data_IF_974161644189
#
_entry.id   IF_974161644189
#
_cell.length_a   1.000
_cell.length_b   1.000
_cell.length_c   1.000
_cell.angle_alpha   90.00
_cell.angle_beta   90.00
_cell.angle_gamma   90.00
#
_symmetry.space_group_name_H-M   'P 1'
#
loop_
_entity.id
_entity.type
_entity.pdbx_description
1 polymer ?
#
# COMPACT_ATOMS: atom_id res chain seq x y z
N UNK A 1 6.82 14.87 -20.96
CA UNK A 1 5.45 14.55 -20.75
C UNK A 1 5.39 13.18 -20.44
N UNK A 2 5.85 12.00 -20.97
CA UNK A 2 6.21 10.78 -20.38
C UNK A 2 6.68 10.90 -18.81
N UNK A 3 7.99 11.46 -18.79
CA UNK A 3 8.94 11.11 -17.43
C UNK A 3 8.16 12.08 -16.04
N UNK A 4 6.88 12.64 -16.34
CA UNK A 4 5.91 13.60 -15.64
C UNK A 4 4.68 12.20 -14.86
N UNK A 5 4.46 11.53 -15.94
CA UNK A 5 3.12 10.56 -15.74
C UNK A 5 3.91 9.25 -14.90
N UNK A 6 5.29 9.29 -15.08
CA UNK A 6 5.93 8.01 -14.53
C UNK A 6 6.39 8.17 -13.30
N UNK A 7 6.72 9.71 -13.07
CA UNK A 7 6.60 10.24 -11.71
C UNK A 7 5.23 10.19 -11.06
N UNK A 8 4.21 10.22 -11.27
CA UNK A 8 2.86 10.44 -10.81
C UNK A 8 2.43 8.95 -10.35
N UNK A 9 2.94 8.14 -11.39
CA UNK A 9 2.95 6.70 -10.76
C UNK A 9 3.69 6.41 -9.92
N UNK A 10 4.73 6.88 -9.62
CA UNK A 10 5.81 6.27 -8.74
C UNK A 10 5.63 7.12 -7.44
N UNK A 11 4.59 8.10 -7.42
CA UNK A 11 3.65 9.02 -6.38
C UNK A 11 3.18 7.29 -5.50
N UNK A 12 2.53 7.02 -6.19
CA UNK A 12 1.30 5.56 -5.82
C UNK A 12 2.05 4.22 -5.12
N UNK A 13 3.24 4.48 -5.37
CA UNK A 13 4.16 3.01 -4.83
C UNK A 13 5.31 3.52 -4.54
N UNK A 14 5.70 2.96 -3.11
CA UNK A 14 6.55 3.79 -2.73
C UNK A 14 8.07 2.22 -2.93
N UNK A 15 8.92 2.60 -3.27
CA UNK A 15 10.00 1.30 -3.52
C UNK A 15 10.77 1.80 -1.99
N UNK A 16 10.58 0.53 -1.29
CA UNK A 16 11.27 -0.15 -0.04
C UNK A 16 12.60 -0.61 -0.40
N UNK A 17 13.24 -1.13 -1.54
CA UNK A 17 13.97 -1.63 -1.77
C UNK A 17 14.11 -2.32 -3.40
N UNK A 18 15.36 -3.06 -3.59
CA UNK A 18 15.93 -3.29 -5.16
C UNK A 18 14.19 -4.23 -5.32
N UNK A 19 13.91 -3.84 -6.99
CA UNK A 19 12.42 -4.66 -7.42
C UNK A 19 11.40 -4.86 -6.47
N UNK A 20 11.07 -4.18 -4.82
CA UNK A 20 10.16 -4.41 -4.02
C UNK A 20 9.46 -2.98 -3.61
N UNK A 21 7.94 -2.94 -4.23
CA UNK A 21 7.50 -1.62 -3.96
C UNK A 21 6.27 -1.63 -2.30
N UNK A 22 6.02 -1.09 -1.53
CA UNK A 22 4.92 -1.15 -0.99
C UNK A 22 3.50 -0.50 -1.82
N UNK A 23 2.79 -1.03 -1.43
CA UNK A 23 1.51 -0.76 -2.02
C UNK A 23 0.25 -0.63 -0.76
N UNK A 24 0.74 -0.65 0.70
CA UNK A 24 0.18 -0.55 1.74
C UNK A 24 -0.68 0.31 1.97
N UNK A 25 -1.54 0.59 2.81
CA UNK A 25 -2.42 1.43 3.23
C UNK A 25 -2.67 2.16 4.65
N UNK A 26 -2.98 3.15 5.28
CA UNK A 26 -2.68 3.82 6.15
C UNK A 26 -4.21 3.81 6.93
N UNK A 27 -4.82 3.09 8.20
CA UNK A 27 -6.04 3.50 8.41
C UNK A 27 -6.09 4.44 10.08
N UNK A 28 -6.17 5.92 9.78
CA UNK A 28 -5.97 6.74 10.76
C UNK A 28 -7.28 6.51 11.61
N UNK A 29 -8.40 6.10 11.01
CA UNK A 29 -9.64 6.43 11.32
C UNK A 29 -10.02 5.23 12.45
N UNK A 30 -9.64 3.94 12.39
CA UNK A 30 -9.87 3.16 13.33
C UNK A 30 -9.16 3.26 14.92
N UNK A 31 -9.87 3.28 15.92
CA UNK A 31 -8.97 3.78 17.44
C UNK A 31 -8.40 2.75 18.30
N UNK A 32 -9.11 1.12 17.70
CA UNK A 32 -9.11 0.51 18.55
C UNK A 32 -8.92 -1.03 17.17
N UNK A 33 -7.86 -1.63 17.09
CA UNK A 33 -7.50 -2.95 16.70
C UNK A 33 -8.12 -4.03 17.32
N UNK A 34 -9.09 -5.06 16.47
CA UNK A 34 -9.68 -5.78 17.09
C UNK A 34 -10.72 -5.43 18.08
N UNK A 35 -11.12 -4.37 18.02
CA UNK A 35 -11.85 -3.89 19.18
C UNK A 35 -11.47 -3.85 20.47
N UNK A 36 -10.12 -4.23 20.61
CA UNK A 36 -9.41 -4.34 21.94
C UNK A 36 -8.43 -3.56 22.23
N UNK A 37 -7.16 -2.71 21.24
CA UNK A 37 -6.22 -2.49 21.93
C UNK A 37 -6.55 -1.52 20.99
N UNK A 38 -5.73 0.09 21.67
CA UNK A 38 -5.99 1.35 21.33
C UNK A 38 -4.94 1.60 20.38
N UNK A 39 -4.97 2.19 19.39
CA UNK A 39 -4.02 3.07 18.21
C UNK A 39 -3.92 4.16 18.25
N UNK A 40 -3.78 4.77 18.92
CA UNK A 40 -3.86 5.98 18.84
C UNK A 40 -3.36 7.01 17.86
N UNK A 41 -2.34 6.16 17.03
CA UNK A 41 -2.10 6.80 15.89
C UNK A 41 -2.70 6.10 13.95
N UNK A 42 -3.54 4.91 14.54
CA UNK A 42 -4.25 4.59 13.51
C UNK A 42 -3.22 3.15 13.09
N UNK A 43 -3.71 2.83 12.46
CA UNK A 43 -2.80 1.00 11.70
C UNK A 43 -2.77 1.31 10.28
N UNK A 44 -1.22 0.30 10.57
CA UNK A 44 -1.14 0.22 8.86
C UNK A 44 -1.08 -1.07 7.73
N UNK A 45 -2.20 -1.79 7.38
CA UNK A 45 -2.11 -2.50 6.60
C UNK A 45 -0.96 -2.63 5.39
N UNK A 46 0.47 -3.16 6.07
CA UNK A 46 1.39 -4.06 4.94
C UNK A 46 0.84 -4.63 3.74
N UNK A 47 1.41 -4.33 2.62
CA UNK A 47 1.14 -5.07 1.53
C UNK A 47 2.14 -4.40 0.48
N UNK A 48 2.73 -5.17 -0.02
CA UNK A 48 4.07 -5.16 -1.11
C UNK A 48 3.71 -6.20 -2.54
N UNK A 49 4.47 -5.38 -3.70
CA UNK A 49 4.69 -5.61 -4.81
C UNK A 49 6.46 -6.22 -4.95
N UNK A 50 6.21 -7.50 -5.80
CA UNK A 50 7.59 -7.87 -6.04
C UNK A 50 8.12 -8.05 -7.47
N UNK A 51 8.54 -7.20 -7.99
CA UNK A 51 8.79 -7.49 -9.80
C UNK A 51 9.87 -7.81 -9.99
N UNK A 52 9.82 -9.28 -10.21
CA UNK A 52 11.06 -10.15 -10.38
C UNK A 52 10.78 -10.55 -12.08
N UNK A 53 11.11 -11.75 -12.75
CA UNK A 53 10.99 -12.97 -13.39
C UNK A 53 9.73 -13.53 -13.41
N UNK A 54 9.04 -13.28 -12.14
CA UNK A 54 7.12 -13.36 -11.80
C UNK A 54 6.97 -12.48 -10.71
N UNK A 55 6.06 -11.77 -10.91
CA UNK A 55 4.98 -10.76 -10.48
C UNK A 55 4.73 -11.54 -9.23
N UNK A 56 4.80 -10.81 -7.76
CA UNK A 56 4.02 -11.54 -6.60
C UNK A 56 3.37 -10.43 -5.57
N UNK A 57 2.74 -10.25 -5.50
CA UNK A 57 1.73 -9.31 -4.48
C UNK A 57 1.82 -10.25 -3.02
N UNK A 58 2.49 -9.54 -2.41
CA UNK A 58 2.24 -9.98 -0.69
C UNK A 58 1.56 -9.39 0.08
N UNK A 59 0.44 -10.06 0.94
CA UNK A 59 -0.81 -9.36 1.73
C UNK A 59 -1.44 -9.00 0.79
N UNK A 60 -2.91 -8.41 1.53
CA UNK A 60 -3.74 -7.22 1.34
C UNK A 60 -4.78 -6.30 2.28
N UNK A 61 -4.93 -5.70 1.91
CA UNK A 61 -5.52 -4.87 3.24
C UNK A 61 -6.70 -5.13 3.44
N UNK A 62 -7.41 -4.07 4.55
CA UNK A 62 -8.93 -4.51 4.94
C UNK A 62 -9.70 -3.96 3.75
N UNK A 63 -10.74 -4.73 3.27
CA UNK A 63 -11.68 -4.47 2.34
C UNK A 63 -12.09 -3.05 1.84
N UNK A 64 -12.88 -1.77 2.93
CA UNK A 64 -12.91 -0.76 2.68
C UNK A 64 -11.46 0.47 2.09
N UNK A 65 -10.55 -0.29 2.28
CA UNK A 65 -9.56 0.33 1.48
C UNK A 65 -8.94 -0.30 0.23
N UNK A 66 -9.76 -1.16 -0.28
CA UNK A 66 -9.56 -2.07 -1.46
C UNK A 66 -9.38 -1.13 -2.98
N UNK A 67 -10.21 0.48 -3.44
CA UNK A 67 -10.34 1.13 -4.09
C UNK A 67 -8.45 1.42 -4.19
N UNK A 68 -8.17 2.06 -2.53
CA UNK A 68 -7.23 3.02 -2.84
C UNK A 68 -6.36 2.22 -2.58
N UNK A 69 -5.71 0.74 -2.19
CA UNK A 69 -5.01 0.11 -2.58
C UNK A 69 -4.44 -0.48 -4.38
N UNK A 70 -5.86 -0.82 -4.62
CA UNK A 70 -5.86 -1.00 -6.50
C UNK A 70 -5.95 -0.10 -7.03
N UNK A 71 -6.10 1.28 -6.70
CA UNK A 71 -5.52 2.55 -7.49
C UNK A 71 -4.14 2.65 -7.44
N UNK A 72 -3.05 2.20 -6.98
CA UNK A 72 -2.05 2.19 -6.42
C UNK A 72 -1.10 1.42 -7.86
N UNK A 73 -2.00 0.91 -8.36
CA UNK A 73 -1.50 -0.19 -9.54
C UNK A 73 -2.01 0.26 -11.04
N UNK A 74 -2.52 1.70 -10.98
CA UNK A 74 -2.83 2.56 -12.13
C UNK A 74 -1.90 3.34 -12.63
#
# INVERSE_FOLDING_TARGET
>A
MQKLYARYIMYAMTQISKDIFSIGVNDHTITLFESQFPVPQGMAYNSYIIMDEKIAVADTVAKDFAGEWLGKLD
#
